data_IF_152091950320
#
_entry.id   IF_152091950320
#
_cell.length_a   1.000
_cell.length_b   1.000
_cell.length_c   1.000
_cell.angle_alpha   90.00
_cell.angle_beta   90.00
_cell.angle_gamma   90.00
#
_symmetry.space_group_name_H-M   'P 1'
#
loop_
_entity.id
_entity.type
_entity.pdbx_description
1 polymer ?
#
# COMPACT_ATOMS: atom_id res chain seq x y z
N UNK A 1 27.71 46.27 33.33
CA UNK A 1 28.31 46.57 34.80
C UNK A 1 28.16 45.51 35.28
N UNK A 2 29.25 44.77 35.75
CA UNK A 2 28.79 43.72 36.63
C UNK A 2 28.26 42.49 37.16
N UNK A 3 28.37 41.17 36.63
CA UNK A 3 29.35 39.84 36.89
C UNK A 3 29.39 40.18 38.74
N UNK A 4 29.41 38.74 38.73
CA UNK A 4 30.24 38.13 39.92
C UNK A 4 29.12 36.82 40.30
N UNK A 5 28.95 35.63 40.28
CA UNK A 5 29.75 34.30 40.29
C UNK A 5 30.44 33.93 42.04
N UNK A 6 29.90 32.76 42.58
CA UNK A 6 31.45 31.88 42.70
C UNK A 6 30.57 30.94 43.57
N UNK A 7 30.61 29.62 42.97
CA UNK A 7 30.94 28.73 43.44
C UNK A 7 31.92 28.05 44.51
N UNK A 8 31.76 26.96 44.99
CA UNK A 8 32.43 25.22 45.50
C UNK A 8 32.91 25.48 46.70
N UNK A 9 33.53 24.31 47.26
CA UNK A 9 34.49 23.88 48.08
C UNK A 9 33.92 23.04 49.46
N UNK A 10 34.19 22.05 50.34
CA UNK A 10 34.72 20.79 50.07
C UNK A 10 34.41 20.01 51.10
N UNK A 11 34.47 18.57 50.96
CA UNK A 11 34.90 17.72 52.49
C UNK A 11 35.55 17.81 53.86
N UNK A 12 34.85 17.32 54.30
CA UNK A 12 35.98 16.24 55.68
C UNK A 12 35.18 15.09 56.42
N UNK A 13 35.86 14.13 56.55
CA UNK A 13 36.17 13.65 58.00
C UNK A 13 34.95 13.13 58.95
N UNK A 14 34.85 11.77 59.84
CA UNK A 14 36.24 11.01 59.77
C UNK A 14 35.05 10.03 60.49
N UNK A 15 36.08 8.35 60.32
CA UNK A 15 36.22 7.08 61.47
C UNK A 15 34.96 6.76 61.88
N UNK A 16 35.05 5.62 62.30
CA UNK A 16 36.09 4.30 62.35
C UNK A 16 35.12 2.68 62.73
N UNK A 17 36.50 1.98 61.98
CA UNK A 17 36.18 0.49 62.20
C UNK A 17 35.52 -0.43 63.05
N UNK A 18 34.99 -1.26 62.60
CA UNK A 18 35.01 -2.90 63.80
C UNK A 18 35.48 -4.11 62.36
N UNK A 19 36.31 -4.67 63.10
CA UNK A 19 37.24 -5.78 62.10
C UNK A 19 36.72 -7.20 61.78
N UNK A 20 37.06 -7.93 60.73
CA UNK A 20 37.59 -9.21 60.51
C UNK A 20 35.93 -10.45 60.35
N UNK A 21 36.14 -11.05 59.55
CA UNK A 21 36.68 -12.64 59.19
C UNK A 21 36.73 -13.33 57.90
N UNK A 22 37.53 -14.02 57.75
CA UNK A 22 37.41 -14.92 56.15
C UNK A 22 37.88 -14.42 54.62
N UNK A 23 39.08 -14.13 54.65
CA UNK A 23 40.26 -14.41 53.74
C UNK A 23 40.92 -15.64 53.25
N UNK A 24 40.17 -16.42 51.98
CA UNK A 24 40.78 -17.86 52.02
C UNK A 24 40.59 -17.81 50.59
N UNK A 25 41.95 -16.91 49.79
CA UNK A 25 42.46 -17.77 48.41
C UNK A 25 41.45 -17.63 46.51
N UNK A 26 42.23 -16.38 45.82
CA UNK A 26 41.32 -16.89 45.12
C UNK A 26 42.46 -17.01 44.32
N UNK A 27 43.14 -18.06 44.18
CA UNK A 27 44.17 -18.74 43.28
C UNK A 27 44.35 -20.05 43.01
N UNK A 28 43.01 -20.29 44.05
CA UNK A 28 42.43 -22.22 43.50
C UNK A 28 41.32 -21.89 42.28
N UNK A 29 40.83 -20.75 42.49
CA UNK A 29 40.04 -20.58 41.28
C UNK A 29 40.43 -20.61 39.69
N UNK A 30 42.11 -20.61 39.89
CA UNK A 30 42.23 -19.73 38.11
C UNK A 30 42.89 -20.84 37.97
N UNK A 31 42.90 -22.12 38.74
CA UNK A 31 43.90 -23.55 38.09
C UNK A 31 42.91 -24.13 37.47
N UNK A 32 41.50 -24.26 38.05
CA UNK A 32 39.99 -25.33 37.28
C UNK A 32 39.69 -24.60 36.14
N UNK A 33 39.96 -23.34 35.66
CA UNK A 33 39.43 -22.44 34.65
C UNK A 33 40.58 -22.74 33.41
N UNK A 34 41.88 -22.89 33.76
CA UNK A 34 42.63 -23.33 32.82
C UNK A 34 42.77 -24.86 32.49
N UNK A 35 42.65 -25.32 33.15
CA UNK A 35 42.60 -27.10 32.63
C UNK A 35 41.14 -27.01 31.80
N UNK A 36 40.17 -26.74 31.54
CA UNK A 36 39.22 -27.13 30.88
C UNK A 36 39.63 -26.39 29.30
N UNK A 37 40.36 -25.58 29.51
CA UNK A 37 40.83 -24.85 28.30
C UNK A 37 42.06 -25.34 27.33
N UNK A 38 42.38 -26.71 28.09
CA UNK A 38 43.24 -27.41 27.08
C UNK A 38 43.11 -28.81 26.43
N UNK A 39 41.75 -29.15 26.59
CA UNK A 39 41.16 -30.68 26.25
C UNK A 39 40.03 -30.33 25.22
N UNK A 40 39.84 -29.15 24.70
CA UNK A 40 38.73 -29.06 23.31
C UNK A 40 40.02 -28.98 22.53
N UNK A 41 41.47 -29.45 21.66
CA UNK A 41 42.00 -28.98 20.70
C UNK A 41 42.53 -30.20 20.08
N UNK A 42 41.31 -30.90 19.69
CA UNK A 42 41.67 -32.56 18.52
C UNK A 42 40.05 -32.85 18.09
N UNK A 43 40.17 -32.03 16.96
CA UNK A 43 39.58 -32.71 16.04
C UNK A 43 39.44 -31.48 15.09
N UNK A 44 40.31 -31.32 14.52
CA UNK A 44 40.52 -30.05 13.20
C UNK A 44 39.79 -30.89 11.92
N UNK A 45 38.51 -31.20 11.55
CA UNK A 45 38.24 -30.90 10.57
C UNK A 45 38.69 -30.25 9.31
N UNK A 46 39.74 -30.47 8.39
CA UNK A 46 39.78 -29.67 7.07
C UNK A 46 38.79 -28.79 6.84
N UNK A 47 38.78 -27.47 7.36
CA UNK A 47 37.70 -26.22 7.10
C UNK A 47 38.56 -25.85 6.18
N UNK A 48 37.57 -26.01 4.85
CA UNK A 48 37.78 -25.16 3.65
C UNK A 48 37.92 -23.69 3.78
N UNK A 49 39.21 -23.20 3.64
CA UNK A 49 39.31 -21.54 3.79
C UNK A 49 37.62 -20.77 3.32
N UNK A 50 37.16 -20.11 3.91
CA UNK A 50 35.92 -19.63 3.64
C UNK A 50 36.50 -18.49 2.51
N UNK A 51 35.91 -18.90 1.18
CA UNK A 51 36.31 -17.57 0.11
C UNK A 51 36.17 -16.61 0.42
N UNK A 52 36.68 -15.68 -0.05
CA UNK A 52 36.84 -14.08 0.38
C UNK A 52 35.05 -13.77 -0.36
N UNK A 53 34.41 -13.04 0.50
CA UNK A 53 32.76 -12.98 0.03
C UNK A 53 33.51 -11.85 -0.96
N UNK A 54 33.29 -11.85 -2.08
CA UNK A 54 33.51 -10.61 -3.14
C UNK A 54 33.08 -9.50 -2.71
N UNK A 55 32.86 -8.26 -2.31
CA UNK A 55 32.46 -7.23 -1.59
C UNK A 55 31.23 -6.81 -2.82
N UNK A 56 30.17 -6.88 -2.14
CA UNK A 56 28.87 -6.53 -2.90
C UNK A 56 28.97 -5.61 -4.38
N UNK A 57 30.04 -4.64 -4.28
CA UNK A 57 30.26 -3.97 -5.08
C UNK A 57 31.26 -4.48 -6.05
N UNK A 58 32.05 -5.54 -6.04
CA UNK A 58 32.66 -6.13 -6.80
C UNK A 58 31.93 -7.01 -7.52
N UNK A 59 31.06 -7.58 -7.30
CA UNK A 59 29.52 -8.35 -8.30
C UNK A 59 29.72 -7.40 -9.63
N UNK A 60 29.71 -8.46 -10.21
CA UNK A 60 29.37 -7.98 -11.85
C UNK A 60 29.07 -9.43 -12.75
N UNK A 61 28.52 -8.77 -13.86
CA UNK A 61 27.80 -9.66 -14.92
C UNK A 61 29.10 -9.87 -16.07
N UNK A 62 30.06 -10.86 -16.33
CA UNK A 62 30.61 -10.75 -17.47
C UNK A 62 29.98 -10.39 -18.63
N UNK A 63 30.51 -9.86 -20.07
CA UNK A 63 30.30 -10.00 -21.45
C UNK A 63 29.61 -10.88 -21.79
N UNK A 64 30.16 -12.26 -22.11
CA UNK A 64 29.59 -13.76 -22.35
C UNK A 64 28.49 -13.69 -21.37
N UNK A 65 28.60 -13.46 -20.04
CA UNK A 65 27.51 -14.17 -19.15
C UNK A 65 26.19 -13.01 -19.47
N UNK A 66 26.13 -11.83 -19.88
CA UNK A 66 25.34 -10.84 -20.00
C UNK A 66 24.50 -10.86 -21.34
N UNK A 67 25.34 -11.61 -22.49
CA UNK A 67 24.98 -11.70 -23.71
C UNK A 67 24.22 -13.35 -23.22
N UNK A 68 24.31 -13.85 -22.94
CA UNK A 68 23.33 -15.38 -23.20
C UNK A 68 22.09 -15.26 -22.32
N UNK A 69 21.88 -14.28 -20.98
CA UNK A 69 20.67 -13.76 -20.50
C UNK A 69 19.89 -13.40 -21.55
N UNK A 70 20.71 -12.56 -22.03
CA UNK A 70 19.79 -11.53 -23.05
C UNK A 70 19.29 -12.38 -23.95
N UNK A 71 19.70 -12.95 -24.70
CA UNK A 71 19.20 -13.95 -25.81
C UNK A 71 18.13 -14.49 -25.49
N UNK A 72 18.55 -15.68 -24.00
CA UNK A 72 17.71 -16.68 -23.73
C UNK A 72 16.39 -16.09 -23.07
N UNK A 73 16.43 -14.87 -22.13
CA UNK A 73 15.39 -14.14 -21.39
C UNK A 73 14.48 -13.81 -22.45
N UNK A 74 14.73 -13.32 -23.61
CA UNK A 74 14.28 -12.13 -24.55
C UNK A 74 13.53 -13.48 -25.63
N UNK A 75 13.88 -14.72 -25.82
CA UNK A 75 13.58 -15.40 -26.62
C UNK A 75 12.32 -16.07 -26.03
N UNK A 76 12.58 -16.46 -24.50
CA UNK A 76 11.66 -16.95 -23.69
C UNK A 76 10.23 -16.15 -23.72
N UNK A 77 10.67 -14.50 -23.52
CA UNK A 77 9.88 -13.92 -23.27
C UNK A 77 8.56 -13.29 -24.40
N UNK A 78 9.63 -13.57 -25.68
CA UNK A 78 8.88 -13.82 -27.04
C UNK A 78 7.57 -14.71 -26.97
N UNK A 79 7.71 -16.03 -26.38
CA UNK A 79 6.80 -16.81 -26.32
C UNK A 79 6.20 -17.35 -25.21
N UNK A 80 6.56 -16.45 -24.20
CA UNK A 80 5.83 -16.74 -22.68
C UNK A 80 5.06 -15.75 -22.57
N UNK A 81 5.18 -14.37 -22.53
CA UNK A 81 4.91 -12.88 -22.15
C UNK A 81 3.37 -13.54 -22.01
N UNK A 82 2.73 -12.86 -20.84
CA UNK A 82 0.95 -12.86 -20.68
C UNK A 82 0.48 -11.82 -21.48
N UNK A 83 -0.55 -11.98 -21.93
CA UNK A 83 -1.57 -11.17 -22.64
C UNK A 83 -1.68 -10.17 -21.76
N UNK A 84 -1.30 -8.82 -21.77
CA UNK A 84 -1.90 -8.00 -20.99
C UNK A 84 -2.48 -6.65 -21.72
N UNK A 85 -3.28 -5.77 -21.25
CA UNK A 85 -4.03 -4.62 -21.99
C UNK A 85 -3.12 -3.60 -22.38
N UNK A 86 -1.68 -3.47 -21.36
CA UNK A 86 -1.07 -1.88 -21.42
C UNK A 86 0.00 -2.54 -22.13
N UNK A 87 0.52 -3.64 -22.66
CA UNK A 87 1.31 -4.18 -23.56
C UNK A 87 1.46 -4.36 -24.47
N UNK A 88 -0.19 -4.00 -25.55
CA UNK A 88 -0.62 -3.88 -27.02
C UNK A 88 -0.58 -2.44 -27.44
N UNK A 89 -0.68 -1.48 -26.65
CA UNK A 89 -0.87 -0.21 -27.50
C UNK A 89 0.47 0.09 -28.30
N UNK A 90 0.37 0.35 -29.51
CA UNK A 90 1.46 0.23 -30.43
C UNK A 90 1.11 1.35 -31.44
N UNK A 91 2.22 1.96 -31.91
CA UNK A 91 2.50 2.22 -33.38
C UNK A 91 2.21 4.22 -33.99
N UNK A 92 2.87 4.60 -33.58
CA UNK A 92 3.09 5.91 -34.86
C UNK A 92 3.46 7.29 -33.67
N UNK A 93 3.84 8.73 -33.90
CA UNK A 93 4.47 9.54 -33.02
C UNK A 93 3.41 10.06 -31.93
N UNK A 94 1.98 10.37 -32.31
CA UNK A 94 1.01 10.48 -31.17
C UNK A 94 0.47 9.22 -30.37
N UNK A 95 0.75 8.08 -31.11
CA UNK A 95 0.60 6.84 -30.49
C UNK A 95 2.30 6.52 -29.60
N UNK A 96 3.42 7.54 -29.65
CA UNK A 96 4.63 7.40 -28.61
C UNK A 96 3.78 8.15 -27.36
N UNK A 97 3.11 9.20 -26.98
CA UNK A 97 2.83 9.57 -25.96
C UNK A 97 1.51 8.91 -25.53
N UNK A 98 0.79 8.44 -26.30
CA UNK A 98 -0.34 7.73 -25.46
C UNK A 98 0.28 6.25 -24.79
N UNK A 99 1.16 5.56 -25.53
CA UNK A 99 1.74 4.31 -24.79
C UNK A 99 3.24 5.05 -24.18
N UNK A 100 3.80 6.35 -23.94
CA UNK A 100 4.07 6.47 -22.56
C UNK A 100 2.71 6.91 -21.68
N UNK A 101 2.03 7.34 -21.67
CA UNK A 101 0.89 7.68 -21.00
C UNK A 101 0.23 6.33 -20.20
N UNK A 102 0.15 5.62 -21.38
CA UNK A 102 -1.00 4.36 -21.00
C UNK A 102 0.41 3.04 -19.83
N UNK A 103 1.21 3.20 -20.64
CA UNK A 103 2.58 2.59 -19.53
C UNK A 103 2.76 3.63 -18.10
N UNK A 104 2.70 4.89 -18.28
CA UNK A 104 2.71 5.30 -16.91
C UNK A 104 1.36 4.82 -15.62
N UNK A 105 -0.02 5.22 -16.87
CA UNK A 105 -0.98 4.08 -16.02
C UNK A 105 -0.65 2.77 -15.64
N UNK A 106 -0.90 1.75 -16.05
CA UNK A 106 -0.33 0.50 -15.80
C UNK A 106 0.83 0.32 -14.29
N UNK A 107 1.65 1.39 -14.84
CA UNK A 107 2.23 1.01 -13.55
C UNK A 107 2.76 1.53 -12.48
N UNK A 108 1.42 3.03 -12.70
CA UNK A 108 1.30 3.46 -11.24
C UNK A 108 0.23 2.57 -10.31
N UNK A 109 -0.72 1.63 -11.68
CA UNK A 109 -1.56 0.74 -10.98
C UNK A 109 -1.05 -0.47 -10.42
N UNK A 110 -0.32 -0.86 -11.18
CA UNK A 110 0.59 -2.19 -10.67
C UNK A 110 1.56 -2.06 -9.39
N UNK A 111 1.83 -1.29 -8.98
CA UNK A 111 2.54 -0.36 -7.31
C UNK A 111 1.60 -1.41 -6.15
N UNK A 112 2.37 -2.42 -5.78
CA UNK A 112 1.33 -3.21 -4.85
C UNK A 112 -0.21 -3.85 -4.88
N UNK A 113 -0.17 -3.70 -6.24
CA UNK A 113 -1.63 -4.27 -6.69
C UNK A 113 -1.70 -5.85 -7.56
N UNK A 114 -2.60 -6.47 -7.79
CA UNK A 114 -1.86 -7.47 -8.30
C UNK A 114 -2.49 -7.14 -9.59
N UNK A 115 -1.91 -8.05 -10.72
CA UNK A 115 -2.06 -8.12 -12.15
C UNK A 115 -3.73 -7.86 -12.77
N UNK A 116 -4.18 -9.24 -12.06
CA UNK A 116 -5.24 -9.53 -12.65
C UNK A 116 -6.40 -8.30 -12.20
N UNK A 117 -6.45 -7.99 -10.55
CA UNK A 117 -7.21 -6.98 -10.82
C UNK A 117 -7.31 -5.48 -11.34
N UNK A 118 -5.47 -5.47 -11.54
CA UNK A 118 -5.55 -3.98 -12.25
C UNK A 118 -5.98 -4.27 -13.86
N UNK A 119 -6.33 -4.97 -14.52
CA UNK A 119 -6.76 -5.37 -15.37
C UNK A 119 -8.28 -4.84 -16.64
N UNK A 120 -9.48 -4.89 -15.34
CA UNK A 120 -10.27 -4.56 -15.70
C UNK A 120 -10.23 -2.79 -15.70
N UNK A 121 -9.67 -2.27 -14.22
CA UNK A 121 -9.78 -0.42 -14.04
C UNK A 121 -8.92 0.13 -15.21
N UNK A 122 -7.48 -0.69 -15.56
CA UNK A 122 -6.86 -0.11 -16.94
C UNK A 122 -7.96 -0.09 -17.89
N UNK A 123 -8.54 -1.00 -18.44
CA UNK A 123 -9.82 -1.03 -19.48
C UNK A 123 -10.42 0.28 -19.60
N UNK A 124 -11.48 0.05 -18.02
CA UNK A 124 -12.28 1.42 -17.95
C UNK A 124 -11.57 2.37 -17.84
N UNK A 125 -10.40 2.66 -17.53
CA UNK A 125 -9.64 4.19 -17.47
C UNK A 125 -9.29 3.91 -18.76
N UNK A 126 -8.62 3.95 -19.84
CA UNK A 126 -7.73 3.57 -20.73
C UNK A 126 -9.24 4.25 -21.85
N UNK A 127 -10.78 3.89 -21.84
CA UNK A 127 -11.86 3.97 -22.32
C UNK A 127 -12.40 5.37 -21.69
N UNK A 128 -11.96 5.90 -20.41
CA UNK A 128 -12.86 7.02 -20.28
C UNK A 128 -11.79 8.35 -20.51
N UNK A 129 -10.32 7.77 -20.03
CA UNK A 129 -9.18 8.81 -20.38
C UNK A 129 -8.22 7.89 -21.22
N UNK A 130 -8.41 8.19 -22.28
CA UNK A 130 -7.49 7.97 -23.51
C UNK A 130 -6.44 8.30 -23.69
N UNK A 131 -6.28 9.77 -23.70
CA UNK A 131 -5.02 10.25 -23.69
C UNK A 131 -4.69 11.04 -22.40
N UNK A 132 -3.30 11.72 -21.85
CA UNK A 132 -2.96 12.80 -21.18
C UNK A 132 -3.91 13.67 -21.08
N UNK A 133 -4.30 14.44 -22.15
CA UNK A 133 -4.77 15.45 -21.92
C UNK A 133 -6.65 15.18 -21.53
N UNK A 134 -6.96 14.16 -21.59
CA UNK A 134 -8.40 13.67 -20.80
C UNK A 134 -8.20 13.73 -19.85
N UNK A 135 -7.07 13.41 -18.95
CA UNK A 135 -6.91 12.79 -17.46
C UNK A 135 -6.39 14.46 -16.93
N UNK A 136 -6.20 15.28 -17.60
CA UNK A 136 -5.88 16.21 -16.84
C UNK A 136 -6.83 17.59 -16.91
N UNK A 137 -7.95 17.20 -18.00
CA UNK A 137 -9.27 17.82 -17.86
C UNK A 137 -9.80 17.43 -16.55
N UNK A 138 -9.76 16.17 -15.96
CA UNK A 138 -10.61 15.46 -15.35
C UNK A 138 -10.88 16.11 -13.64
N UNK A 139 -12.00 16.09 -13.17
CA UNK A 139 -11.79 16.22 -11.59
C UNK A 139 -11.20 15.03 -10.42
N UNK A 140 -10.99 15.62 -9.65
CA UNK A 140 -9.78 14.56 -8.68
C UNK A 140 -11.21 13.72 -7.96
N UNK A 141 -12.79 14.19 -8.34
CA UNK A 141 -13.70 13.11 -7.43
C UNK A 141 -13.95 12.10 -8.63
N UNK A 142 -13.74 12.38 -9.88
CA UNK A 142 -14.28 11.27 -10.80
C UNK A 142 -13.01 10.37 -10.81
N UNK A 143 -11.52 10.76 -10.54
CA UNK A 143 -10.44 9.96 -10.43
C UNK A 143 -10.37 8.96 -9.44
N UNK A 144 -11.11 9.94 -8.34
CA UNK A 144 -11.03 9.02 -7.26
C UNK A 144 -12.59 8.07 -7.39
N UNK A 145 -13.07 7.98 -7.82
CA UNK A 145 -14.74 7.47 -8.35
C UNK A 145 -14.08 5.97 -8.67
N UNK A 146 -13.29 6.16 -10.21
CA UNK A 146 -12.99 5.54 -11.02
C UNK A 146 -11.58 4.35 -10.79
N UNK A 147 -10.60 5.74 -9.49
CA UNK A 147 -9.83 4.68 -8.65
C UNK A 147 -10.27 3.50 -7.56
N UNK A 148 -11.52 3.49 -7.12
CA UNK A 148 -12.03 3.29 -5.94
C UNK A 148 -11.94 1.56 -5.89
N UNK A 149 -11.33 1.26 -4.79
CA UNK A 149 -11.07 -0.22 -4.35
C UNK A 149 -9.67 -0.45 -4.57
N UNK A 150 -8.68 -0.05 -5.87
CA UNK A 150 -7.32 -0.08 -6.08
C UNK A 150 -6.03 0.15 -4.43
N UNK A 151 -7.20 1.18 -3.93
CA UNK A 151 -6.35 1.30 -2.90
C UNK A 151 -5.09 2.02 -3.18
N UNK A 152 -4.13 3.01 -1.77
CA UNK A 152 -3.09 4.23 -2.19
C UNK A 152 -4.12 5.09 -3.32
N UNK A 153 -4.41 5.65 -2.48
CA UNK A 153 -5.47 7.06 -3.36
C UNK A 153 -4.17 8.30 -4.20
N UNK A 154 -2.84 8.24 -2.75
CA UNK A 154 -2.05 9.40 -3.32
C UNK A 154 -1.54 8.93 -4.60
N UNK A 155 -1.30 7.88 -5.38
CA UNK A 155 -1.19 7.63 -6.32
C UNK A 155 -2.04 7.93 -7.29
N UNK A 156 -3.19 7.84 -7.39
CA UNK A 156 -3.96 8.39 -8.46
C UNK A 156 -3.75 10.04 -8.63
N UNK A 157 -4.06 10.55 -7.40
CA UNK A 157 -3.74 12.04 -7.17
C UNK A 157 -2.52 12.79 -7.67
N UNK A 158 -1.59 12.29 -7.49
CA UNK A 158 -0.33 12.38 -8.26
C UNK A 158 0.01 12.21 -9.56
N UNK A 159 -0.87 10.89 -10.58
CA UNK A 159 -1.29 10.98 -11.57
C UNK A 159 -1.63 11.97 -12.14
N UNK A 160 -2.92 12.47 -11.48
CA UNK A 160 -3.82 13.12 -12.42
C UNK A 160 -2.93 14.74 -11.64
N UNK A 161 -2.60 14.92 -11.58
CA UNK A 161 -1.63 16.21 -10.74
C UNK A 161 -0.23 16.47 -11.56
N UNK A 162 0.52 15.16 -12.12
CA UNK A 162 1.36 14.78 -13.25
C UNK A 162 0.96 15.39 -14.39
N UNK A 163 0.02 14.36 -14.55
CA UNK A 163 -1.21 14.85 -16.03
C UNK A 163 -1.36 16.38 -16.41
N UNK A 164 -1.70 17.35 -15.41
CA UNK A 164 -1.49 18.16 -15.53
C UNK A 164 -0.59 19.49 -15.70
N UNK A 165 0.15 19.46 -14.80
CA UNK A 165 1.55 19.60 -14.98
C UNK A 165 2.54 19.45 -16.44
N UNK A 166 2.41 18.19 -17.09
CA UNK A 166 2.81 18.03 -18.43
C UNK A 166 1.77 18.68 -19.50
N UNK A 167 0.71 18.62 -19.36
CA UNK A 167 -0.17 19.16 -20.33
C UNK A 167 -0.02 21.37 -20.30
N UNK A 168 0.73 21.56 -18.94
CA UNK A 168 0.58 22.91 -18.64
C UNK A 168 1.87 22.99 -19.61
N UNK A 169 3.14 22.54 -19.42
CA UNK A 169 4.00 22.82 -19.85
C UNK A 169 4.59 22.70 -21.53
N UNK A 170 3.24 22.36 -21.93
CA UNK A 170 2.89 22.38 -24.09
C UNK A 170 2.94 21.21 -24.13
N UNK A 171 2.55 19.80 -23.26
CA UNK A 171 1.89 18.63 -23.99
C UNK A 171 2.15 17.40 -24.58
N UNK A 172 3.50 17.61 -24.41
CA UNK A 172 4.35 16.80 -25.23
C UNK A 172 4.61 15.93 -23.90
N UNK A 173 4.91 14.51 -24.11
CA UNK A 173 5.02 13.42 -22.84
C UNK A 173 6.38 13.39 -22.61
N UNK A 174 6.91 13.51 -21.40
CA UNK A 174 8.89 13.41 -21.60
C UNK A 174 9.80 12.06 -21.76
N UNK A 175 10.42 12.19 -22.67
CA UNK A 175 11.24 10.84 -23.06
C UNK A 175 12.09 10.12 -22.15
N UNK A 176 12.44 11.14 -21.31
CA UNK A 176 13.93 10.97 -20.67
C UNK A 176 13.86 10.16 -19.21
N UNK A 177 14.82 9.99 -18.44
CA UNK A 177 14.42 9.34 -17.08
C UNK A 177 14.79 10.75 -15.93
N UNK A 178 15.33 11.80 -16.76
CA UNK A 178 15.46 12.82 -15.53
C UNK A 178 14.20 13.78 -15.98
N UNK A 179 13.91 13.94 -16.76
CA UNK A 179 12.31 14.81 -17.04
C UNK A 179 11.66 14.06 -16.28
N UNK A 180 11.03 12.61 -16.60
CA UNK A 180 9.95 12.12 -16.05
C UNK A 180 9.88 12.42 -14.48
N UNK A 181 11.47 12.24 -13.83
CA UNK A 181 11.23 12.44 -12.43
C UNK A 181 11.31 13.42 -11.68
N UNK A 182 11.33 14.29 -12.62
CA UNK A 182 10.87 15.76 -12.14
C UNK A 182 9.15 15.93 -12.06
N UNK A 183 8.24 15.06 -12.59
CA UNK A 183 6.90 14.83 -12.07
C UNK A 183 6.22 14.19 -11.09
N UNK A 184 5.57 14.81 -10.53
CA UNK A 184 5.51 14.18 -8.84
C UNK A 184 4.56 13.23 -8.88
N UNK A 185 5.59 12.08 -7.80
CA UNK A 185 5.00 10.48 -8.04
C UNK A 185 5.46 10.08 -8.86
N UNK A 186 6.26 10.26 -10.04
CA UNK A 186 7.18 9.34 -10.63
C UNK A 186 8.56 9.18 -10.08
N UNK A 187 8.56 8.01 -9.35
CA UNK A 187 10.22 7.74 -8.64
C UNK A 187 10.77 6.79 -10.39
N UNK A 188 12.18 6.88 -9.54
CA UNK A 188 13.33 5.75 -10.40
C UNK A 188 12.79 5.00 -11.01
N UNK A 189 12.22 3.71 -10.55
CA UNK A 189 11.47 2.52 -11.26
C UNK A 189 10.37 3.24 -12.44
N UNK A 190 9.89 3.89 -11.86
CA UNK A 190 8.64 4.64 -12.89
C UNK A 190 8.93 4.99 -13.92
N UNK A 191 9.93 5.82 -13.47
CA UNK A 191 10.35 6.99 -14.98
C UNK A 191 11.45 5.44 -15.84
N UNK A 192 12.04 4.78 -15.31
CA UNK A 192 12.82 3.83 -16.14
C UNK A 192 11.49 2.98 -16.77
N UNK A 193 10.56 2.63 -16.16
CA UNK A 193 10.07 2.07 -17.09
C UNK A 193 8.99 2.29 -18.03
N UNK A 194 8.96 3.66 -18.03
CA UNK A 194 8.40 4.69 -19.18
C UNK A 194 9.15 4.89 -20.03
N UNK A 195 10.61 4.95 -19.48
CA UNK A 195 11.28 5.57 -20.64
C UNK A 195 11.75 3.95 -21.80
N UNK A 196 11.90 3.12 -20.98
CA UNK A 196 12.67 1.93 -21.73
C UNK A 196 11.30 0.97 -22.33
N UNK A 197 10.31 1.07 -21.66
CA UNK A 197 9.27 0.83 -22.98
C UNK A 197 8.48 1.13 -24.13
N UNK A 198 8.12 2.85 -23.28
CA UNK A 198 7.74 3.65 -24.52
C UNK A 198 8.76 4.10 -25.23
N UNK A 199 9.53 4.26 -24.65
CA UNK A 199 10.79 5.20 -25.76
C UNK A 199 12.09 4.89 -26.27
N UNK A 200 12.29 3.42 -25.80
CA UNK A 200 13.30 2.65 -25.92
C UNK A 200 14.49 3.17 -25.49
N UNK A 201 14.55 4.06 -24.36
CA UNK A 201 15.71 4.50 -24.08
C UNK A 201 16.48 2.79 -23.15
N UNK A 202 17.57 3.08 -23.47
CA UNK A 202 18.73 1.74 -22.62
C UNK A 202 18.89 2.12 -21.21
N UNK A 203 17.61 1.96 -20.15
CA UNK A 203 17.83 1.92 -18.78
C UNK A 203 17.34 1.11 -17.90
N UNK A 204 17.76 0.90 -16.70
CA UNK A 204 17.36 -0.41 -16.02
C UNK A 204 15.88 0.02 -14.92
N UNK A 205 15.20 -1.14 -15.22
CA UNK A 205 14.37 -0.62 -14.07
C UNK A 205 13.93 -2.13 -13.14
N UNK A 206 14.15 -1.98 -11.61
CA UNK A 206 14.40 -3.07 -10.51
C UNK A 206 13.04 -2.19 -9.51
N UNK A 207 12.40 -3.32 -9.70
CA UNK A 207 11.56 -3.79 -8.84
C UNK A 207 11.47 -4.85 -7.92
N UNK A 208 10.48 -5.35 -6.99
CA UNK A 208 10.94 -6.56 -5.96
C UNK A 208 11.28 -8.04 -6.43
N UNK A 209 10.56 -7.98 -8.01
CA UNK A 209 10.73 -9.33 -8.86
C UNK A 209 11.87 -9.26 -9.71
N UNK A 210 12.50 -8.33 -9.77
CA UNK A 210 14.32 -7.69 -10.37
C UNK A 210 14.89 -8.00 -9.39
N UNK A 211 14.42 -7.21 -8.23
CA UNK A 211 15.71 -8.06 -7.03
C UNK A 211 15.73 -9.12 -7.02
N UNK A 212 15.08 -9.92 -6.87
CA UNK A 212 14.79 -11.35 -6.17
C UNK A 212 15.23 -12.21 -7.20
N UNK A 213 15.30 -11.89 -8.70
CA UNK A 213 15.91 -13.01 -10.23
C UNK A 213 17.86 -12.28 -9.68
N UNK A 214 17.95 -10.67 -9.95
CA UNK A 214 19.72 -10.34 -9.61
C UNK A 214 20.19 -11.39 -8.44
N UNK A 215 19.43 -11.11 -7.25
CA UNK A 215 19.79 -11.68 -5.98
C UNK A 215 20.16 -13.02 -5.83
N UNK A 216 19.22 -13.94 -6.94
CA UNK A 216 19.22 -15.14 -6.88
C UNK A 216 20.70 -15.57 -8.15
N UNK A 217 20.80 -14.66 -9.54
CA UNK A 217 21.70 -14.86 -10.06
C UNK A 217 22.89 -14.82 -9.75
N UNK A 218 23.17 -13.65 -8.21
CA UNK A 218 24.68 -13.33 -7.69
C UNK A 218 24.73 -13.82 -6.61
N UNK A 219 23.61 -14.90 -6.25
CA UNK A 219 23.75 -15.31 -4.77
C UNK A 219 23.53 -14.02 -3.91
N UNK A 220 23.37 -12.94 -3.68
CA UNK A 220 23.46 -12.06 -3.00
C UNK A 220 22.13 -11.79 -2.11
N UNK A 221 22.92 -12.35 -0.55
CA UNK A 221 22.23 -12.37 0.74
C UNK A 221 22.05 -10.71 1.37
N UNK A 222 22.50 -10.30 1.05
CA UNK A 222 22.54 -8.58 1.43
C UNK A 222 21.34 -8.42 1.85
N UNK A 223 20.67 -7.47 2.54
CA UNK A 223 19.20 -7.06 2.85
C UNK A 223 19.20 -6.23 1.61
N UNK A 224 18.27 -6.09 1.25
CA UNK A 224 17.48 -5.81 0.00
C UNK A 224 16.65 -4.23 0.01
N UNK A 225 16.90 -3.83 1.25
CA UNK A 225 16.33 -2.19 1.76
C UNK A 225 17.30 -1.30 1.45
N UNK A 226 18.54 -2.19 2.54
CA UNK A 226 20.03 -1.24 2.26
C UNK A 226 20.31 -0.50 1.20
N UNK A 227 20.40 0.99 1.64
CA UNK A 227 20.52 1.76 0.24
C UNK A 227 21.91 1.42 -0.30
N UNK A 228 23.03 0.80 0.22
CA UNK A 228 24.05 0.34 -0.84
C UNK A 228 23.64 -0.73 -1.84
N UNK A 229 22.95 -1.98 -1.05
CA UNK A 229 22.60 -2.73 -1.80
C UNK A 229 21.71 -2.41 -3.43
N UNK A 230 21.18 -1.68 -2.81
CA UNK A 230 19.61 -0.75 -3.83
C UNK A 230 20.53 -0.76 -4.71
N UNK A 231 21.56 0.39 -4.74
CA UNK A 231 22.32 0.76 -5.56
C UNK A 231 23.24 -0.36 -6.53
N UNK A 232 23.45 -1.15 -5.51
CA UNK A 232 24.24 -2.24 -6.34
C UNK A 232 23.06 -2.91 -7.36
N UNK A 233 21.89 -3.58 -7.14
CA UNK A 233 21.05 -3.74 -7.88
C UNK A 233 20.50 -2.86 -9.37
N UNK A 234 20.50 -2.00 -8.74
CA UNK A 234 20.63 -0.56 -10.31
C UNK A 234 21.53 -0.38 -11.34
N UNK A 235 23.21 -0.69 -10.38
CA UNK A 235 23.93 -1.15 -11.89
C UNK A 235 23.89 -2.50 -12.03
N UNK A 236 23.44 -4.08 -11.62
CA UNK A 236 23.62 -4.63 -12.29
C UNK A 236 22.87 -4.81 -12.90
N UNK A 237 21.20 -4.45 -12.67
CA UNK A 237 20.64 -4.22 -13.69
C UNK A 237 20.74 -3.34 -15.31
N UNK A 238 21.17 -2.39 -14.83
CA UNK A 238 21.83 -1.22 -16.05
C UNK A 238 22.76 -2.49 -16.78
N UNK A 239 23.38 -3.31 -16.30
CA UNK A 239 24.84 -3.81 -17.10
C UNK A 239 24.00 -5.18 -18.17
N UNK A 240 22.62 -5.40 -17.09
CA UNK A 240 22.31 -6.52 -18.57
C UNK A 240 20.94 -5.69 -19.12
N UNK A 241 20.51 -4.88 -18.86
CA UNK A 241 19.82 -3.89 -20.28
C UNK A 241 19.96 -4.30 -21.53
N UNK A 242 19.57 -4.98 -22.34
CA UNK A 242 19.94 -5.14 -23.69
C UNK A 242 19.35 -3.34 -24.49
N UNK A 243 20.28 -3.25 -25.47
CA UNK A 243 20.68 -2.30 -25.78
C UNK A 243 19.52 -2.01 -27.06
N UNK A 244 18.96 -3.17 -27.73
CA UNK A 244 18.28 -3.14 -28.99
C UNK A 244 16.60 -3.33 -28.56
N UNK A 245 16.48 -4.12 -27.32
CA UNK A 245 14.89 -4.23 -26.20
C UNK A 245 14.75 -3.93 -25.49
N UNK A 246 15.47 -2.72 -24.87
CA UNK A 246 15.35 -2.50 -23.60
C UNK A 246 14.15 -2.57 -22.88
N UNK A 247 13.20 -2.05 -23.55
CA UNK A 247 11.83 -2.05 -22.63
C UNK A 247 11.21 -3.67 -22.80
N UNK A 248 11.27 -4.60 -23.88
CA UNK A 248 11.34 -6.04 -23.51
C UNK A 248 12.21 -6.65 -22.30
N UNK A 249 13.34 -6.25 -22.43
CA UNK A 249 13.93 -6.53 -21.57
C UNK A 249 13.29 -6.77 -20.07
N UNK A 250 13.37 -5.35 -19.93
CA UNK A 250 13.03 -5.00 -18.46
C UNK A 250 11.62 -5.88 -18.11
N UNK A 251 11.03 -5.83 -18.67
CA UNK A 251 9.46 -6.68 -19.15
C UNK A 251 9.64 -8.13 -18.72
N UNK A 252 10.59 -8.25 -19.57
CA UNK A 252 10.86 -10.06 -19.52
C UNK A 252 11.61 -10.33 -17.78
N UNK A 253 12.70 -9.63 -17.03
CA UNK A 253 13.18 -9.47 -16.20
C UNK A 253 12.20 -9.32 -15.03
N UNK A 254 11.09 -8.78 -15.01
CA UNK A 254 9.95 -8.47 -14.48
C UNK A 254 8.97 -9.85 -14.53
N UNK A 255 9.10 -10.31 -15.63
CA UNK A 255 7.85 -11.48 -16.14
C UNK A 255 8.49 -12.60 -15.72
N UNK A 256 9.71 -13.07 -15.59
CA UNK A 256 10.63 -14.19 -14.97
C UNK A 256 10.27 -14.45 -13.29
N UNK A 257 10.42 -13.12 -13.09
CA UNK A 257 10.19 -13.22 -11.51
C UNK A 257 9.33 -12.85 -11.16
N UNK A 258 8.30 -12.80 -11.73
CA UNK A 258 6.94 -12.96 -11.63
C UNK A 258 5.86 -14.33 -11.54
N UNK A 259 6.62 -15.14 -12.49
CA UNK A 259 6.19 -16.54 -13.25
C UNK A 259 6.82 -17.61 -12.59
N UNK A 260 8.44 -17.40 -12.96
CA UNK A 260 8.93 -18.42 -12.67
C UNK A 260 10.10 -18.38 -11.36
N UNK A 261 10.50 -17.13 -11.00
CA UNK A 261 11.37 -17.29 -10.19
C UNK A 261 10.67 -16.53 -9.07
N UNK A 262 9.88 -17.04 -8.31
CA UNK A 262 8.67 -17.11 -7.24
C UNK A 262 9.29 -17.10 -6.01
N UNK A 263 8.82 -16.05 -5.08
CA UNK A 263 9.34 -16.30 -3.52
C UNK A 263 9.72 -17.27 -3.02
N UNK A 264 8.52 -18.60 -3.37
CA UNK A 264 8.78 -19.79 -3.03
C UNK A 264 8.48 -20.62 -4.50
N UNK A 265 9.32 -21.90 -3.76
CA UNK A 265 9.55 -23.09 -4.96
C UNK A 265 9.44 -22.99 -6.53
N UNK A 266 10.30 -21.81 -6.57
CA UNK A 266 10.67 -21.23 -8.12
C UNK A 266 11.14 -22.09 -8.85
N UNK A 267 10.50 -22.49 -9.94
CA UNK A 267 10.60 -23.30 -11.42
C UNK A 267 12.10 -23.36 -11.78
N UNK A 268 13.05 -23.36 -11.02
CA UNK A 268 14.00 -23.47 -11.54
C UNK A 268 14.15 -24.16 -13.14
N UNK A 269 13.66 -25.44 -13.21
CA UNK A 269 13.91 -26.40 -13.96
C UNK A 269 13.66 -25.75 -15.33
N UNK A 270 13.08 -25.14 -15.58
CA UNK A 270 12.25 -24.75 -16.86
C UNK A 270 12.51 -22.87 -16.97
N UNK A 271 13.53 -22.12 -15.95
CA UNK A 271 14.02 -21.04 -16.04
C UNK A 271 14.60 -20.71 -17.53
N UNK A 272 14.46 -20.43 -17.99
CA UNK A 272 15.74 -19.83 -19.08
C UNK A 272 16.92 -19.68 -19.14
N UNK A 273 17.81 -18.53 -17.91
CA UNK A 273 18.85 -18.13 -17.51
C UNK A 273 19.37 -18.84 -16.32
N UNK A 274 18.75 -20.04 -15.99
CA UNK A 274 19.17 -21.18 -14.77
C UNK A 274 20.77 -21.80 -14.69
N UNK A 275 21.39 -21.76 -16.19
CA UNK A 275 22.65 -21.72 -16.51
C UNK A 275 23.68 -20.95 -15.45
N UNK A 276 22.99 -19.20 -15.81
CA UNK A 276 23.56 -18.41 -14.75
C UNK A 276 23.11 -18.65 -13.72
N UNK A 277 22.63 -19.04 -13.31
CA UNK A 277 21.69 -18.92 -11.42
C UNK A 277 23.11 -19.60 -10.59
N UNK A 278 23.74 -18.53 -10.03
CA UNK A 278 24.83 -19.09 -8.76
C UNK A 278 23.66 -19.78 -7.83
N UNK A 279 22.82 -19.01 -7.08
CA UNK A 279 22.17 -19.64 -5.89
C UNK A 279 21.38 -20.86 -6.87
N UNK A 280 21.33 -21.01 -7.94
CA UNK A 280 21.12 -22.41 -8.03
C UNK A 280 21.87 -23.36 -8.16
N UNK A 281 23.19 -22.71 -8.76
CA UNK A 281 24.67 -23.64 -8.80
C UNK A 281 24.77 -24.10 -7.23
N UNK A 282 25.01 -23.29 -6.27
CA UNK A 282 24.80 -23.60 -4.73
C UNK A 282 24.44 -24.42 -4.43
N UNK A 283 22.62 -24.33 -4.39
CA UNK A 283 21.86 -25.21 -4.24
C UNK A 283 22.51 -26.88 -4.20
N UNK A 284 22.76 -27.08 -5.95
CA UNK A 284 22.89 -28.24 -6.44
C UNK A 284 24.04 -28.53 -5.49
N UNK A 285 25.19 -27.85 -4.69
CA UNK A 285 26.70 -28.35 -4.59
C UNK A 285 26.09 -28.53 -3.02
N UNK A 286 25.30 -27.83 -2.21
CA UNK A 286 24.71 -27.86 -0.86
C UNK A 286 23.37 -27.86 -0.38
N UNK A 287 23.14 -29.47 -0.34
CA UNK A 287 21.79 -29.55 0.35
C UNK A 287 20.85 -28.09 1.43
N UNK A 288 21.71 -27.86 2.37
CA UNK A 288 21.49 -26.85 3.39
C UNK A 288 20.88 -25.62 2.33
N UNK A 289 21.50 -25.23 1.09
CA UNK A 289 21.16 -23.92 0.78
C UNK A 289 20.55 -23.85 -0.33
N UNK A 290 19.04 -23.19 0.14
CA UNK A 290 17.99 -22.81 -1.20
C UNK A 290 18.00 -22.04 -2.13
N UNK A 291 17.71 -21.90 -2.98
CA UNK A 291 17.35 -20.45 -4.01
C UNK A 291 16.28 -19.44 -3.58
N UNK A 292 15.52 -20.22 -2.57
CA UNK A 292 14.64 -18.83 -1.66
C UNK A 292 15.35 -18.30 -0.76
N UNK A 293 16.62 -19.01 -0.42
CA UNK A 293 17.00 -18.24 0.44
C UNK A 293 17.70 -16.77 0.15
N UNK A 294 18.03 -16.24 -0.81
CA UNK A 294 18.13 -14.85 -1.77
C UNK A 294 16.81 -14.24 -2.33
N UNK A 295 16.71 -13.27 -2.13
CA UNK A 295 17.76 -12.18 -1.09
C UNK A 295 17.20 -12.31 0.19
N UNK A 296 17.65 -12.14 1.30
CA UNK A 296 17.87 -12.20 2.69
C UNK A 296 15.78 -11.70 3.06
N UNK A 297 15.24 -12.39 3.24
CA UNK A 297 13.82 -12.20 4.31
C UNK A 297 14.29 -11.46 5.35
N UNK A 298 13.51 -9.55 4.91
CA UNK A 298 13.76 -8.81 5.94
C UNK A 298 12.33 -8.65 6.31
N UNK A 299 12.25 -9.03 8.07
CA UNK A 299 11.26 -9.22 9.00
C UNK A 299 10.47 -7.69 8.68
N UNK A 300 9.53 -7.86 8.43
CA UNK A 300 8.61 -7.00 8.26
C UNK A 300 8.20 -5.62 10.31
N UNK A 301 7.86 -4.16 9.71
CA UNK A 301 7.36 -3.69 11.12
C UNK A 301 6.27 -4.23 11.51
N UNK A 302 5.40 -4.16 12.83
CA UNK A 302 4.73 -5.00 13.36
C UNK A 302 3.65 -3.19 12.79
N UNK A 303 2.18 -3.79 12.33
CA UNK A 303 0.98 -2.73 12.22
C UNK A 303 0.92 -2.07 13.59
N UNK A 304 0.54 -0.82 13.67
CA UNK A 304 -0.35 -0.23 14.53
C UNK A 304 -1.38 -0.40 14.84
N UNK A 305 -2.20 -0.99 15.54
CA UNK A 305 -3.36 -0.79 15.99
C UNK A 305 -4.26 0.80 16.29
N UNK A 306 -5.45 0.90 15.62
CA UNK A 306 -6.55 2.19 16.14
C UNK A 306 -7.85 1.72 16.08
N UNK A 307 -8.33 2.32 16.66
CA UNK A 307 -9.80 2.44 16.87
C UNK A 307 -10.98 3.79 16.35
N UNK A 308 -12.20 3.33 15.54
CA UNK A 308 -12.39 4.19 15.31
C UNK A 308 -13.91 4.15 16.03
N UNK A 309 -14.96 5.00 16.10
CA UNK A 309 -16.23 4.74 16.15
C UNK A 309 -17.14 5.66 14.97
N UNK A 310 -17.79 4.70 14.03
CA UNK A 310 -18.28 5.09 12.65
C UNK A 310 -20.04 4.86 12.70
N UNK A 311 -20.48 5.93 12.54
CA UNK A 311 -21.83 6.41 12.77
C UNK A 311 -22.83 6.37 11.12
N UNK A 312 -23.37 5.61 11.02
CA UNK A 312 -24.36 5.11 9.24
C UNK A 312 -25.25 5.95 9.66
N UNK A 313 -25.67 7.37 9.01
CA UNK A 313 -26.50 8.30 9.68
C UNK A 313 -27.55 8.78 8.19
N UNK A 314 -28.82 7.86 8.48
CA UNK A 314 -29.91 7.62 7.80
C UNK A 314 -31.09 8.96 8.01
N UNK A 315 -31.22 9.77 7.23
CA UNK A 315 -32.22 10.64 7.14
C UNK A 315 -33.65 10.27 6.34
N UNK A 316 -34.46 9.61 6.95
CA UNK A 316 -35.84 9.64 6.67
C UNK A 316 -36.80 10.80 6.01
N UNK A 317 -36.66 10.89 4.30
CA UNK A 317 -37.37 12.05 4.33
C UNK A 317 -39.30 12.16 4.12
N UNK A 318 -39.72 13.50 4.34
CA UNK A 318 -41.16 13.41 4.89
C UNK A 318 -42.24 13.52 3.46
N UNK A 319 -41.84 13.80 2.53
CA UNK A 319 -42.69 14.04 0.85
C UNK A 319 -43.35 12.30 0.49
N UNK A 320 -44.66 12.76 1.24
CA UNK A 320 -45.89 12.04 0.80
C UNK A 320 -45.85 10.30 0.03
N UNK A 321 -46.28 9.43 0.64
CA UNK A 321 -47.64 8.99 0.65
C UNK A 321 -48.35 8.89 -0.96
N UNK A 322 -47.21 8.83 -1.87
CA UNK A 322 -47.70 8.10 -3.31
C UNK A 322 -46.22 6.88 -4.22
N UNK A 323 -46.62 5.57 -3.46
CA UNK A 323 -46.32 5.04 -4.50
C UNK A 323 -44.39 4.99 -3.82
N UNK A 324 -44.69 3.76 -3.27
CA UNK A 324 -43.32 2.53 -3.02
C UNK A 324 -42.32 2.81 -3.57
N UNK A 325 -41.38 3.69 -2.22
CA UNK A 325 -39.97 3.27 -1.90
C UNK A 325 -40.17 4.67 -0.80
N UNK A 326 -39.93 4.38 0.35
CA UNK A 326 -39.14 5.92 1.26
C UNK A 326 -37.65 6.22 0.48
N UNK A 327 -37.80 7.43 -0.18
CA UNK A 327 -35.97 6.84 -0.70
C UNK A 327 -35.19 7.78 0.77
N UNK A 328 -34.28 7.18 1.58
CA UNK A 328 -33.38 7.27 2.82
C UNK A 328 -32.26 8.25 1.84
N UNK A 329 -31.82 8.97 2.54
CA UNK A 329 -30.55 9.98 2.30
C UNK A 329 -29.50 9.37 3.32
N UNK A 330 -28.27 9.43 2.85
CA UNK A 330 -27.37 9.27 3.90
C UNK A 330 -26.34 10.30 3.66
N UNK A 331 -26.13 10.44 4.95
CA UNK A 331 -24.67 11.88 5.32
C UNK A 331 -23.50 10.76 5.09
N UNK A 332 -22.76 11.64 4.06
CA UNK A 332 -21.69 11.41 3.99
C UNK A 332 -20.37 12.38 4.06
N UNK A 333 -19.47 12.68 5.15
CA UNK A 333 -18.33 13.30 5.03
C UNK A 333 -17.09 12.77 4.32
N UNK A 334 -16.42 14.43 3.83
CA UNK A 334 -15.21 14.28 2.85
C UNK A 334 -14.06 14.38 3.99
N UNK A 335 -13.43 13.09 3.63
CA UNK A 335 -11.91 13.47 5.02
C UNK A 335 -11.01 15.00 4.07
N UNK A 336 -10.33 15.41 5.17
CA UNK A 336 -9.55 16.12 4.73
C UNK A 336 -8.47 16.37 3.53
N UNK A 337 -7.82 16.92 2.95
CA UNK A 337 -6.61 16.84 1.60
C UNK A 337 -5.66 16.02 1.97
N UNK A 338 -5.08 15.83 3.12
CA UNK A 338 -4.05 15.31 3.89
C UNK A 338 -4.77 14.32 4.65
N UNK A 339 -3.46 13.03 4.93
CA UNK A 339 -3.60 12.21 5.62
C UNK A 339 -3.95 11.29 5.26
N UNK A 340 -4.23 9.91 5.87
CA UNK A 340 -5.29 8.63 5.36
C UNK A 340 -6.70 8.59 5.12
N UNK A 341 -6.26 8.09 3.45
CA UNK A 341 -7.59 8.35 2.61
C UNK A 341 -7.64 9.48 2.49
N UNK A 342 -7.06 10.37 1.98
CA UNK A 342 -7.30 11.98 2.13
C UNK A 342 -8.47 12.41 0.89
N UNK A 343 -9.32 13.36 0.61
CA UNK A 343 -9.95 13.63 0.32
C UNK A 343 -10.96 12.64 -0.24
N UNK A 344 -11.49 11.35 0.12
CA UNK A 344 -12.48 10.57 0.04
C UNK A 344 -13.44 10.80 1.01
N UNK A 345 -14.51 10.09 0.41
CA UNK A 345 -15.92 10.50 1.27
C UNK A 345 -16.19 8.83 2.18
N UNK A 346 -16.54 9.51 3.20
CA UNK A 346 -16.95 8.48 4.24
C UNK A 346 -18.02 8.61 5.39
N UNK A 347 -18.44 7.76 6.37
CA UNK A 347 -19.47 7.58 6.92
C UNK A 347 -19.13 8.60 7.90
N UNK A 348 -19.94 9.38 9.00
CA UNK A 348 -19.40 10.50 10.00
C UNK A 348 -18.21 9.41 10.63
N UNK A 349 -17.37 9.66 11.40
CA UNK A 349 -16.39 9.02 12.01
C UNK A 349 -15.00 9.60 13.03
N UNK A 350 -14.98 8.84 13.86
CA UNK A 350 -14.09 9.48 14.84
C UNK A 350 -13.12 8.70 15.17
N UNK A 351 -11.68 9.00 15.19
CA UNK A 351 -10.41 7.92 15.93
C UNK A 351 -10.36 7.77 17.65
N UNK A 352 -10.56 6.89 18.42
CA UNK A 352 -10.43 6.58 19.54
C UNK A 352 -9.25 6.20 19.81
N UNK A 353 -8.80 6.91 21.15
CA UNK A 353 -7.25 6.68 21.66
C UNK A 353 -7.30 4.64 21.88
N UNK A 354 -8.37 4.23 22.72
CA UNK A 354 -8.59 3.07 22.98
C UNK A 354 -9.68 1.92 22.59
N UNK A 355 -9.76 0.87 23.09
CA UNK A 355 -11.18 0.14 22.66
C UNK A 355 -12.04 0.97 24.08
N UNK A 356 -13.17 1.54 23.56
CA UNK A 356 -14.33 2.39 24.09
C UNK A 356 -15.58 1.39 24.30
N UNK A 357 -16.34 1.27 25.00
CA UNK A 357 -17.14 1.54 25.10
C UNK A 357 -18.73 1.78 24.30
N UNK A 358 -19.69 0.91 24.46
CA UNK A 358 -21.30 1.68 23.75
C UNK A 358 -21.66 3.39 24.08
N UNK A 359 -21.69 3.65 25.80
CA UNK A 359 -21.93 4.95 25.84
C UNK A 359 -20.78 5.93 25.12
N UNK A 360 -19.53 5.82 25.90
CA UNK A 360 -18.18 6.25 25.38
C UNK A 360 -18.12 6.89 23.54
N UNK A 361 -18.45 5.54 23.03
CA UNK A 361 -18.96 5.78 21.36
C UNK A 361 -19.93 6.82 21.16
N UNK A 362 -20.99 6.67 21.91
CA UNK A 362 -21.95 7.36 21.12
C UNK A 362 -22.11 9.01 21.61
N UNK A 363 -21.47 9.00 22.50
CA UNK A 363 -20.74 10.54 23.15
C UNK A 363 -20.12 11.36 22.27
N UNK A 364 -18.94 10.83 21.68
CA UNK A 364 -17.75 11.05 20.72
C UNK A 364 -18.36 11.39 19.59
N UNK A 365 -18.90 10.51 18.75
CA UNK A 365 -20.13 10.76 17.91
C UNK A 365 -21.24 12.18 18.09
N UNK A 366 -21.82 11.93 18.88
CA UNK A 366 -23.02 12.74 19.11
C UNK A 366 -22.28 14.33 19.23
N UNK A 367 -20.61 14.49 19.56
CA UNK A 367 -19.80 15.37 19.76
C UNK A 367 -19.49 15.86 18.13
N UNK A 368 -19.16 14.75 17.72
CA UNK A 368 -19.00 15.30 16.36
C UNK A 368 -19.74 15.75 15.36
N UNK A 369 -20.87 15.11 15.31
CA UNK A 369 -21.94 15.51 14.52
C UNK A 369 -22.49 16.98 14.80
N UNK A 370 -22.73 17.37 16.17
CA UNK A 370 -22.82 18.61 16.83
C UNK A 370 -21.97 19.59 16.27
N UNK A 371 -20.70 19.20 16.23
CA UNK A 371 -19.27 20.01 15.97
C UNK A 371 -19.28 20.36 14.68
N UNK A 372 -19.14 19.45 13.96
CA UNK A 372 -18.93 19.36 12.83
C UNK A 372 -19.97 19.72 11.58
N UNK A 373 -21.27 18.93 11.77
CA UNK A 373 -22.13 18.78 11.12
C UNK A 373 -23.35 19.74 11.62
N UNK A 374 -23.21 20.68 12.42
CA UNK A 374 -24.05 21.25 12.90
C UNK A 374 -25.78 20.80 13.22
N UNK A 375 -25.66 19.22 13.64
CA UNK A 375 -26.75 18.44 13.84
C UNK A 375 -26.84 18.49 14.89
N UNK A 376 -27.81 19.22 15.56
CA UNK A 376 -28.13 18.69 16.93
C UNK A 376 -29.03 17.94 17.44
N UNK A 377 -28.40 16.61 18.10
CA UNK A 377 -29.68 15.03 17.52
C UNK A 377 -31.02 15.77 18.58
N UNK A 378 -30.95 16.76 19.91
CA UNK A 378 -31.83 16.99 20.54
C UNK A 378 -32.98 18.07 19.66
N UNK A 379 -32.53 18.90 19.24
CA UNK A 379 -32.96 20.17 18.78
C UNK A 379 -33.83 20.40 17.29
N UNK A 380 -32.66 19.57 16.41
CA UNK A 380 -32.83 19.64 15.06
C UNK A 380 -33.14 18.64 14.48
N UNK A 381 -33.47 17.38 15.27
CA UNK A 381 -34.03 15.97 14.87
C UNK A 381 -34.69 15.15 15.85
N UNK A 382 -35.68 14.31 15.50
CA UNK A 382 -35.86 13.20 16.12
C UNK A 382 -34.90 11.85 15.52
N UNK A 383 -34.63 11.41 16.56
CA UNK A 383 -34.38 10.09 16.42
C UNK A 383 -35.02 8.91 16.68
N UNK A 384 -35.30 8.43 15.34
CA UNK A 384 -36.05 7.63 14.92
C UNK A 384 -35.96 5.79 15.58
N UNK A 385 -34.68 5.19 14.82
CA UNK A 385 -33.61 4.54 15.83
C UNK A 385 -32.27 4.86 16.21
N UNK A 386 -31.68 3.73 16.97
CA UNK A 386 -29.86 3.78 17.32
C UNK A 386 -29.51 2.81 17.77
N UNK A 387 -29.01 2.26 16.89
CA UNK A 387 -28.57 0.54 17.08
C UNK A 387 -26.95 0.28 16.62
N UNK A 388 -26.74 -0.51 17.32
CA UNK A 388 -25.38 -1.01 17.95
C UNK A 388 -25.21 -2.37 16.47
N UNK A 389 -24.82 -2.12 15.53
CA UNK A 389 -24.53 -3.24 14.69
C UNK A 389 -23.41 -3.94 14.52
N UNK A 390 -22.20 -3.27 15.63
CA UNK A 390 -20.73 -4.41 15.84
C UNK A 390 -20.06 -3.62 15.28
N UNK A 391 -18.76 -4.93 15.27
CA UNK A 391 -17.08 -4.33 15.25
C UNK A 391 -16.87 -4.61 13.45
N UNK A 392 -15.87 -4.22 13.32
CA UNK A 392 -15.21 -5.07 12.01
C UNK A 392 -13.72 -4.39 12.26
N UNK A 393 -12.27 -5.42 11.51
CA UNK A 393 -11.42 -4.85 11.57
C UNK A 393 -11.12 -4.85 9.80
N UNK A 394 -10.65 -3.36 9.74
CA UNK A 394 -9.82 -3.51 8.02
C UNK A 394 -8.46 -2.74 8.40
N UNK A 395 -7.93 -3.91 7.47
CA UNK A 395 -6.30 -4.08 7.38
C UNK A 395 -5.50 -3.26 6.52
N UNK A 396 -4.89 -2.00 6.80
CA UNK A 396 -3.77 -1.35 5.93
C UNK A 396 -2.12 -1.60 6.27
N UNK A 397 -1.65 -1.49 5.28
CA UNK A 397 -0.24 -2.23 5.48
C UNK A 397 0.91 -1.87 6.46
N UNK A 398 0.40 -0.58 7.36
CA UNK A 398 0.66 -0.35 8.33
C UNK A 398 -0.15 0.22 9.77
N UNK A 399 -1.12 -0.49 9.59
CA UNK A 399 -2.59 0.25 10.83
C UNK A 399 -3.48 -1.21 10.43
N UNK A 400 -3.77 -1.34 11.87
CA UNK A 400 -5.24 -2.06 11.74
C UNK A 400 -6.10 -1.54 12.76
N UNK A 401 -6.94 -0.79 11.94
CA UNK A 401 -8.02 0.15 12.34
C UNK A 401 -9.64 -1.21 12.69
N UNK A 402 -9.87 -1.22 13.57
CA UNK A 402 -10.69 -1.58 14.33
C UNK A 402 -11.76 -0.69 14.01
N UNK A 403 -12.82 -0.58 13.35
CA UNK A 403 -14.26 0.13 13.47
C UNK A 403 -15.56 -0.33 14.23
N UNK A 404 -16.10 0.75 14.98
CA UNK A 404 -17.23 -0.18 15.91
C UNK A 404 -18.52 0.79 14.96
N UNK A 405 -19.70 0.47 14.62
CA UNK A 405 -20.25 0.75 13.61
C UNK A 405 -21.48 1.09 14.25
N UNK A 406 -22.13 1.70 14.38
CA UNK A 406 -23.44 1.89 14.32
C UNK A 406 -24.67 2.51 13.45
N UNK A 407 -25.78 2.57 12.99
CA UNK A 407 -27.18 2.69 12.58
C UNK A 407 -27.60 4.00 13.56
N UNK A 408 -27.50 5.09 12.71
CA UNK A 408 -28.27 6.17 13.26
C UNK A 408 -29.50 7.11 12.08
N UNK A 409 -30.94 6.54 12.60
CA UNK A 409 -31.75 7.03 11.93
C UNK A 409 -32.57 8.10 12.63
N UNK A 410 -32.89 9.36 11.92
CA UNK A 410 -33.33 10.92 12.02
C UNK A 410 -34.53 11.18 11.13
N UNK A 411 -35.10 11.83 11.88
CA UNK A 411 -36.60 12.47 11.15
C UNK A 411 -36.30 14.02 11.50
N UNK A 412 -36.02 14.50 10.30
CA UNK A 412 -35.95 15.82 10.45
C UNK A 412 -37.23 16.72 11.47
N UNK A 413 -37.01 17.68 12.30
CA UNK A 413 -38.29 18.04 12.97
C UNK A 413 -38.64 19.84 12.04
N UNK A 414 -39.62 19.43 11.80
CA UNK A 414 -40.50 20.65 11.13
C UNK A 414 -39.95 20.97 9.13
N UNK A 415 -40.71 21.62 8.49
CA UNK A 415 -40.96 21.68 7.18
C UNK A 415 -39.41 22.31 6.82
N UNK A 416 -38.12 22.96 7.75
CA UNK A 416 -36.79 22.85 7.18
C UNK A 416 -35.90 21.54 6.37
N UNK A 417 -35.94 21.91 5.36
CA UNK A 417 -34.92 21.51 4.30
C UNK A 417 -33.85 21.46 5.20
N UNK A 418 -32.93 20.74 5.60
CA UNK A 418 -31.47 20.44 6.20
C UNK A 418 -30.64 20.98 4.89
N UNK A 419 -30.37 22.27 4.73
CA UNK A 419 -29.72 23.23 3.45
C UNK A 419 -28.79 22.12 3.21
N UNK A 420 -28.72 21.67 1.82
CA UNK A 420 -27.77 21.23 0.86
C UNK A 420 -26.77 22.15 0.55
N UNK A 421 -25.78 21.25 1.09
CA UNK A 421 -24.33 21.63 0.86
C UNK A 421 -23.87 22.92 1.95
N UNK A 422 -23.63 23.08 2.99
CA UNK A 422 -22.51 23.94 3.70
C UNK A 422 -21.04 23.80 2.87
N UNK A 423 -20.57 25.28 1.82
CA UNK A 423 -19.49 25.32 1.51
C UNK A 423 -18.83 26.43 2.01
N UNK A 424 -18.66 26.35 3.52
CA UNK A 424 -17.43 27.02 4.52
C UNK A 424 -16.56 26.53 4.37
N UNK A 425 -15.15 27.39 3.85
CA UNK A 425 -13.95 27.19 4.34
C UNK A 425 -13.29 26.42 5.34
N UNK A 426 -14.02 26.95 6.47
CA UNK A 426 -13.23 26.46 7.76
C UNK A 426 -14.54 24.76 8.41
N UNK A 427 -15.42 24.54 7.73
CA UNK A 427 -16.54 23.57 8.29
C UNK A 427 -15.98 22.32 7.28
N UNK A 428 -16.39 20.96 7.63
CA UNK A 428 -16.18 19.91 7.44
C UNK A 428 -16.90 19.58 6.16
N UNK A 429 -16.74 19.40 4.89
CA UNK A 429 -17.42 19.46 3.50
C UNK A 429 -18.34 17.92 4.16
N UNK A 430 -19.87 17.98 3.58
CA UNK A 430 -20.09 16.67 3.74
C UNK A 430 -21.48 16.67 2.56
N UNK A 431 -22.10 15.93 2.37
CA UNK A 431 -23.67 15.79 1.43
C UNK A 431 -24.31 14.98 1.98
N UNK A 432 -25.40 15.07 1.49
CA UNK A 432 -26.62 13.69 1.18
C UNK A 432 -26.23 12.72 0.09
N UNK A 433 -26.61 11.68 0.16
CA UNK A 433 -26.11 10.80 -1.05
C UNK A 433 -27.64 9.89 -1.17
N UNK A 434 -28.21 9.39 -2.12
CA UNK A 434 -29.51 8.53 -1.80
C UNK A 434 -28.99 7.10 -1.82
N UNK A 435 -29.96 6.24 -1.25
CA UNK A 435 -29.34 5.20 -0.97
C UNK A 435 -29.12 4.12 -2.14
N UNK A 436 -29.61 4.24 -3.50
CA UNK A 436 -29.24 3.91 -5.07
C UNK A 436 -28.20 4.45 -5.49
N UNK A 437 -27.75 5.90 -5.12
CA UNK A 437 -26.51 6.33 -5.93
C UNK A 437 -25.47 6.02 -5.04
N UNK A 438 -25.71 5.60 -3.96
CA UNK A 438 -24.46 5.03 -2.76
C UNK A 438 -23.47 3.49 -3.21
N UNK A 439 -24.69 3.01 -3.72
CA UNK A 439 -24.39 1.58 -4.58
C UNK A 439 -23.86 2.03 -5.72
N UNK A 440 -23.62 2.56 -6.20
CA UNK A 440 -22.70 2.89 -7.29
C UNK A 440 -21.58 3.99 -7.33
N UNK A 441 -21.18 4.48 -5.93
CA UNK A 441 -20.38 5.65 -6.27
C UNK A 441 -18.92 4.56 -5.70
N UNK A 442 -18.40 5.50 -6.16
CA UNK A 442 -16.77 4.91 -5.94
C UNK A 442 -15.78 5.00 -4.47
N UNK A 443 -16.51 4.34 -3.49
CA UNK A 443 -16.49 4.23 -1.92
C UNK A 443 -15.28 3.37 -1.83
N UNK A 444 -14.19 3.58 -0.49
CA UNK A 444 -13.51 2.72 -0.09
C UNK A 444 -14.19 1.50 0.71
N UNK A 445 -13.32 0.65 0.50
CA UNK A 445 -13.51 -1.10 0.72
C UNK A 445 -14.19 -1.01 2.10
N UNK A 446 -13.27 -0.01 3.20
CA UNK A 446 -13.98 0.03 4.44
C UNK A 446 -15.11 0.76 4.84
N UNK A 447 -15.24 1.69 3.93
CA UNK A 447 -16.96 1.72 3.88
C UNK A 447 -17.73 1.53 3.08
N UNK A 448 -17.44 0.82 2.07
CA UNK A 448 -18.64 -0.56 1.55
C UNK A 448 -18.86 -1.56 2.43
N UNK A 449 -18.07 -1.69 3.07
CA UNK A 449 -18.08 -3.06 4.38
C UNK A 449 -18.93 -2.35 5.10
N UNK A 450 -19.16 -0.96 5.88
CA UNK A 450 -20.17 -0.58 6.61
C UNK A 450 -21.17 -0.21 6.18
N UNK A 451 -21.37 0.20 5.33
CA UNK A 451 -22.45 -0.11 4.64
C UNK A 451 -23.08 -1.10 3.96
N UNK A 452 -22.64 -2.23 3.65
CA UNK A 452 -22.66 -3.54 3.37
C UNK A 452 -23.56 -3.98 4.81
N UNK A 453 -22.51 -3.93 6.01
CA UNK A 453 -22.96 -4.31 7.22
C UNK A 453 -24.37 -4.16 7.77
N UNK A 454 -24.81 -2.31 7.62
CA UNK A 454 -25.94 -1.83 7.83
C UNK A 454 -27.39 -2.12 7.01
N UNK A 455 -26.74 -2.46 5.39
CA UNK A 455 -27.86 -3.00 4.29
C UNK A 455 -28.29 -4.48 5.23
N UNK A 456 -27.43 -5.73 5.62
CA UNK A 456 -27.55 -6.99 6.13
C UNK A 456 -28.52 -7.21 7.24
N UNK A 457 -27.86 -5.84 8.27
CA UNK A 457 -28.50 -6.01 9.83
C UNK A 457 -30.18 -5.60 9.32
N UNK A 458 -30.86 -4.60 8.25
CA UNK A 458 -31.65 -4.21 7.96
C UNK A 458 -32.79 -5.46 7.46
N UNK A 459 -32.12 -5.78 6.26
CA UNK A 459 -32.85 -6.87 6.25
C UNK A 459 -33.36 -8.33 6.82
N UNK A 460 -32.28 -8.18 7.99
CA UNK A 460 -32.36 -9.40 9.21
C UNK A 460 -34.13 -8.85 9.89
N UNK A 461 -33.89 -7.36 10.29
CA UNK A 461 -34.98 -7.15 11.05
C UNK A 461 -36.08 -7.20 10.36
N UNK A 462 -36.18 -7.00 8.86
CA UNK A 462 -37.29 -6.74 7.93
C UNK A 462 -38.47 -8.35 7.96
N UNK A 463 -37.03 -9.16 8.15
CA UNK A 463 -37.82 -11.17 8.02
C UNK A 463 -37.92 -11.46 9.35
N UNK A 464 -37.35 -10.73 10.17
CA UNK A 464 -37.99 -11.02 11.64
C UNK A 464 -39.15 -10.61 12.03
N UNK A 465 -39.90 -9.59 11.88
CA UNK A 465 -41.49 -9.20 11.98
C UNK A 465 -41.80 -10.49 11.57
N UNK A 466 -43.41 -10.87 12.25
CA UNK A 466 -44.06 -11.87 11.82
C UNK A 466 -45.42 -11.27 11.63
N UNK A 467 -46.05 -11.34 10.40
CA UNK A 467 -47.05 -11.00 10.07
C UNK A 467 -47.55 -9.55 9.49
N UNK A 468 -47.53 -10.28 7.52
CA UNK A 468 -48.37 -9.62 6.63
C UNK A 468 -49.06 -10.82 6.10
N UNK A 469 -49.66 -11.64 6.77
CA UNK A 469 -50.54 -12.51 5.50
C UNK A 469 -51.42 -11.65 4.53
N UNK A 470 -50.90 -11.32 3.68
CA UNK A 470 -51.93 -11.10 2.15
C UNK A 470 -53.36 -11.92 2.52
N UNK A 471 -54.06 -11.84 3.43
CA UNK A 471 -55.60 -12.29 3.04
C UNK A 471 -56.01 -11.65 1.63
N UNK A 472 -56.10 -12.46 0.41
CA UNK A 472 -56.40 -12.43 -0.87
C UNK A 472 -57.89 -13.06 -0.43
N UNK A 473 -58.75 -11.70 -0.56
CA UNK A 473 -60.15 -11.80 -0.03
C UNK A 473 -60.69 -12.20 -1.97
N UNK A 474 -60.82 -13.34 -2.55
CA UNK A 474 -61.59 -13.92 -3.09
C UNK A 474 -62.97 -14.08 -2.98
N UNK A 475 -63.55 -12.91 -3.68
CA UNK A 475 -65.20 -12.63 -4.20
C UNK A 475 -65.06 -13.49 -5.44
N UNK A 476 -65.74 -14.62 -4.84
CA UNK A 476 -66.35 -14.89 -5.83
C UNK A 476 -68.53 -14.84 -5.90
#
# INVERSE_FOLDING_TARGET
MAVTICLHFETHCLAGNLNKRYSVSMEEKKRVLMSLKSKKRARRSREIPPKESDDIEDISFSKDETLQIRASLLEWYDENQRDLPWRRISGGSDERDKRGYAVWVSEVMLQQTRVSTVIDYFKRWMNKWPTLHHLAQASLEEVNEMWAGLGYYRRVRFLLQGAKEVVEEGGSFPDTVSELRKIKGIGEYTAGAIASIAFKKVVPVVDGNVVRVISRLKAISANPKDTATVKSFWKLAGQLVDPCRPGDFNQALMELGATLCSLSNPGCAVCPISAQCHALSLSRQNESVHVSDYPTKVVKAKQRHEFSAVSVVEILDCQEMTGSQSNSKYILVKRPNEGLLAGLWEFPSILLEKEADLASRRKAIDNFLQSSLNLDLKESTRIVSREDIGEFVHVFSHIRLKMYVELLVLHPKGNGSIEDEKLDKESITWKYVDGKNLDSMGLTSGVRKVYTMVQKHKQTEQATIPGRRRKTAVRR
#
